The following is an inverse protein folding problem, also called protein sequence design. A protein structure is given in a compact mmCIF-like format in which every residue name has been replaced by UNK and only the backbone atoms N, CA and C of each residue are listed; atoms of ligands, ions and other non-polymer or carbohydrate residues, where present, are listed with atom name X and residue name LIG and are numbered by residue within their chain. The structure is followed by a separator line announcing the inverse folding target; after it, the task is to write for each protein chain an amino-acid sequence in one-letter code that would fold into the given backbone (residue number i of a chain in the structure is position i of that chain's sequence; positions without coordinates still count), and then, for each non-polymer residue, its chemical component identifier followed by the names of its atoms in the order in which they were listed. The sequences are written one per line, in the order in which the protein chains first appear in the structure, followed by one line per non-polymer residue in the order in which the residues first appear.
data_IF_939282310485
#
_entry.id   IF_939282310485
#
_cell.length_a   1.000
_cell.length_b   1.000
_cell.length_c   1.000
_cell.angle_alpha   90.00
_cell.angle_beta   90.00
_cell.angle_gamma   90.00
#
_symmetry.space_group_name_H-M   'P 1'
#
loop_
_entity.id
_entity.type
_entity.pdbx_description
1 polymer ?
#
# COMPACT_ATOMS: atom_id res chain seq x y z
N UNK A 1 14.68 5.85 23.09
CA UNK A 1 13.99 4.98 22.31
C UNK A 1 13.08 5.27 21.53
N UNK A 2 11.96 4.95 20.79
CA UNK A 2 10.69 5.35 19.99
C UNK A 2 9.58 5.96 20.90
N UNK A 3 9.24 6.58 20.81
CA UNK A 3 7.83 7.12 21.46
C UNK A 3 6.48 6.92 20.38
N UNK A 4 5.58 6.32 20.92
CA UNK A 4 4.39 6.63 19.76
C UNK A 4 3.85 7.66 20.00
N UNK A 5 3.46 8.25 18.62
CA UNK A 5 2.61 9.81 18.80
C UNK A 5 1.75 9.17 16.98
N UNK A 6 0.64 9.79 17.12
CA UNK A 6 0.13 10.30 15.72
C UNK A 6 -0.02 10.80 15.23
N UNK A 7 0.87 12.08 15.59
CA UNK A 7 1.32 13.44 14.52
C UNK A 7 2.90 12.87 14.53
N UNK A 8 3.66 12.05 14.97
CA UNK A 8 4.97 11.40 14.90
C UNK A 8 6.30 13.01 15.72
N UNK A 9 5.48 13.85 16.59
CA UNK A 9 5.98 15.31 17.49
C UNK A 9 5.00 14.85 19.18
N UNK A 10 6.06 15.23 19.96
CA UNK A 10 5.82 15.60 21.26
C UNK A 10 4.29 15.92 21.62
N UNK A 11 3.58 15.39 22.45
CA UNK A 11 2.27 15.75 23.01
C UNK A 11 1.12 15.13 21.68
N UNK A 12 1.37 14.28 21.22
CA UNK A 12 0.31 13.25 19.58
C UNK A 12 -0.06 12.11 20.70
N UNK A 13 -1.65 11.81 20.39
CA UNK A 13 -1.61 10.26 21.03
C UNK A 13 -0.67 9.64 20.65
N UNK A 14 -0.92 8.81 21.82
CA UNK A 14 -0.09 7.36 21.90
C UNK A 14 -0.94 5.64 21.78
N UNK A 15 -1.82 6.30 20.90
CA UNK A 15 -2.68 4.85 20.69
C UNK A 15 -3.91 5.69 19.74
N UNK A 16 -3.84 4.19 18.98
CA UNK A 16 -5.24 4.26 17.45
C UNK A 16 -5.04 4.44 16.10
N UNK A 17 -5.41 4.11 14.94
CA UNK A 17 -5.40 3.16 14.26
C UNK A 17 -4.07 3.92 13.36
N UNK A 18 -3.89 4.69 13.10
CA UNK A 18 -3.09 5.79 12.66
C UNK A 18 -2.14 5.95 13.23
N UNK A 19 -1.25 5.44 14.27
CA UNK A 19 0.26 5.75 14.80
C UNK A 19 1.19 5.97 14.64
N UNK A 20 2.52 6.79 14.55
CA UNK A 20 3.61 6.53 14.18
C UNK A 20 4.75 6.99 15.37
N UNK A 21 5.91 7.29 15.10
CA UNK A 21 6.08 7.73 16.07
C UNK A 21 7.55 9.07 16.44
N UNK A 22 8.06 9.23 17.34
CA UNK A 22 9.45 10.28 17.50
C UNK A 22 10.44 9.50 18.04
N UNK A 23 12.00 10.06 17.61
CA UNK A 23 13.00 9.43 18.51
C UNK A 23 12.81 10.33 19.78
N UNK A 24 13.17 9.67 20.77
CA UNK A 24 13.80 10.54 22.27
C UNK A 24 15.02 10.66 22.30
N UNK A 25 14.84 12.06 22.32
CA UNK A 25 16.73 12.71 22.49
C UNK A 25 17.46 12.11 23.41
N UNK A 26 18.61 11.33 22.99
CA UNK A 26 19.60 10.66 24.08
C UNK A 26 19.00 9.40 24.33
N UNK A 27 18.34 9.16 24.21
CA UNK A 27 17.62 8.02 24.41
C UNK A 27 18.05 6.49 23.65
N UNK A 28 17.76 5.04 24.30
CA UNK A 28 18.46 3.90 23.69
C UNK A 28 18.40 3.66 22.31
N UNK A 29 17.73 4.46 21.54
CA UNK A 29 17.38 4.47 20.04
C UNK A 29 18.26 4.74 19.47
N UNK A 30 18.55 6.23 19.58
CA UNK A 30 19.64 7.34 18.91
C UNK A 30 20.91 6.74 19.05
N UNK A 31 21.50 5.87 20.39
CA UNK A 31 22.62 5.89 21.04
C UNK A 31 22.95 4.26 19.96
N UNK A 32 22.02 3.74 20.09
CA UNK A 32 22.44 2.40 19.05
C UNK A 32 22.71 2.79 17.53
N UNK A 33 21.82 3.21 17.55
CA UNK A 33 21.79 3.81 16.16
C UNK A 33 22.77 4.53 15.64
N UNK A 34 23.45 5.48 16.35
CA UNK A 34 24.80 6.10 16.30
C UNK A 34 25.93 5.20 16.17
N UNK A 35 25.79 4.14 16.54
CA UNK A 35 27.01 2.62 16.61
C UNK A 35 26.88 1.83 15.30
N UNK A 36 26.10 1.84 14.36
CA UNK A 36 25.52 1.47 13.27
C UNK A 36 26.83 1.90 11.84
N UNK A 37 27.30 1.17 11.61
CA UNK A 37 27.85 1.26 10.50
C UNK A 37 27.17 1.65 9.12
N UNK A 38 27.92 2.16 7.87
CA UNK A 38 26.79 2.22 6.60
C UNK A 38 26.97 0.54 6.07
N UNK A 39 27.65 -0.31 6.40
CA UNK A 39 27.43 -1.70 6.07
C UNK A 39 26.50 -2.42 6.50
N UNK A 40 26.23 -2.20 8.03
CA UNK A 40 25.10 -2.82 9.25
C UNK A 40 23.75 -2.16 8.41
N UNK A 41 23.49 -1.07 8.10
CA UNK A 41 22.68 -0.13 6.85
C UNK A 41 22.06 -1.00 5.84
N UNK A 42 23.49 -0.81 5.39
CA UNK A 42 22.98 -2.05 3.78
C UNK A 42 23.24 -3.05 4.55
N UNK A 43 23.16 -3.72 5.26
CA UNK A 43 22.77 -5.36 5.79
C UNK A 43 21.17 -5.13 5.98
N UNK A 44 20.85 -4.29 7.02
CA UNK A 44 19.03 -4.12 7.63
C UNK A 44 18.50 -3.99 6.37
N UNK A 45 18.69 -3.37 4.90
CA UNK A 45 17.97 -2.97 3.57
C UNK A 45 17.03 -4.54 3.73
N UNK A 46 15.82 -4.43 3.76
CA UNK A 46 15.15 -5.46 3.22
C UNK A 46 15.80 -5.88 2.08
N UNK A 47 15.68 -7.27 1.82
CA UNK A 47 15.98 -7.57 0.14
C UNK A 47 15.02 -8.18 -0.24
N UNK A 48 13.31 -6.80 -0.42
CA UNK A 48 12.55 -6.64 -1.62
C UNK A 48 12.93 -6.38 -2.65
N UNK A 49 12.45 -7.17 -3.71
CA UNK A 49 12.91 -7.08 -5.21
C UNK A 49 11.78 -6.58 -5.82
N UNK A 50 11.22 -5.65 -5.98
CA UNK A 50 10.22 -4.91 -6.79
C UNK A 50 9.69 -5.57 -7.59
N UNK A 51 8.54 -6.40 -8.12
CA UNK A 51 8.03 -7.03 -9.26
C UNK A 51 7.83 -5.19 -10.06
N UNK A 52 8.82 -4.64 -10.26
CA UNK A 52 8.57 -3.56 -11.29
C UNK A 52 7.80 -3.75 -12.91
N UNK A 53 7.62 -5.24 -13.22
CA UNK A 53 6.68 -5.22 -13.55
C UNK A 53 5.51 -4.10 -14.42
N UNK A 54 5.15 -3.80 -13.03
CA UNK A 54 3.43 -3.01 -13.19
C UNK A 54 3.78 -1.64 -12.49
N UNK A 55 4.50 -1.25 -12.52
CA UNK A 55 4.95 0.24 -12.09
C UNK A 55 5.26 0.45 -13.22
N UNK A 56 4.00 1.52 -14.28
CA UNK A 56 4.30 2.31 -15.49
C UNK A 56 5.66 3.77 -14.80
N UNK A 57 7.33 3.47 -15.79
CA UNK A 57 7.73 4.20 -15.43
C UNK A 57 7.42 5.54 -15.74
N UNK A 58 6.33 6.76 -14.82
CA UNK A 58 5.68 7.87 -15.01
C UNK A 58 6.80 8.44 -14.91
N UNK A 59 8.35 9.64 -15.73
CA UNK A 59 8.95 10.44 -15.74
C UNK A 59 8.03 11.32 -14.41
N UNK A 60 8.28 11.47 -12.89
CA UNK A 60 8.69 12.60 -11.46
C UNK A 60 8.56 13.98 -12.50
N UNK A 61 7.74 14.64 -12.69
CA UNK A 61 8.15 15.46 -13.19
C UNK A 61 7.80 16.48 -11.59
N UNK A 62 8.87 17.03 -11.39
CA UNK A 62 9.62 18.02 -10.39
C UNK A 62 8.96 19.62 -10.90
N UNK A 63 7.63 19.96 -10.07
CA UNK A 63 6.95 20.84 -10.74
C UNK A 63 9.07 22.01 -10.28
N UNK A 64 9.30 22.48 -11.57
CA UNK A 64 9.86 23.49 -11.76
C UNK A 64 10.26 24.47 -12.87
N UNK A 65 9.45 25.41 -13.61
CA UNK A 65 9.56 26.36 -14.92
C UNK A 65 9.31 25.70 -16.22
N UNK A 66 7.97 26.19 -16.83
CA UNK A 66 8.23 26.71 -17.96
C UNK A 66 7.66 25.65 -19.21
N UNK A 67 6.10 25.61 -19.26
CA UNK A 67 5.76 25.72 -20.50
C UNK A 67 5.96 24.71 -22.07
N UNK A 68 5.07 23.91 -22.27
CA UNK A 68 4.68 23.75 -23.12
C UNK A 68 3.53 22.88 -23.23
N UNK A 69 2.54 23.28 -24.13
CA UNK A 69 1.33 22.74 -24.21
C UNK A 69 1.30 21.30 -24.86
N UNK A 70 0.48 20.23 -24.37
CA UNK A 70 0.09 18.95 -25.41
C UNK A 70 -1.00 18.74 -24.37
N UNK A 71 -1.87 18.12 -24.83
CA UNK A 71 -3.61 18.36 -25.04
C UNK A 71 -3.79 17.03 -24.07
N UNK A 72 -4.41 17.20 -23.25
CA UNK A 72 -4.99 15.76 -22.34
C UNK A 72 -6.23 15.56 -22.94
N UNK A 73 -5.94 14.08 -23.33
CA UNK A 73 -7.14 12.83 -24.00
C UNK A 73 -7.94 12.61 -22.82
N UNK A 74 -9.63 13.39 -23.37
CA UNK A 74 -10.45 13.08 -22.70
C UNK A 74 -10.72 11.80 -22.20
N UNK A 75 -11.31 11.08 -20.91
CA UNK A 75 -10.94 10.30 -19.61
C UNK A 75 -12.52 9.93 -20.05
N UNK A 76 -12.92 8.91 -20.41
CA UNK A 76 -14.29 8.58 -20.32
C UNK A 76 -14.17 7.50 -19.32
N UNK A 77 -14.82 7.48 -18.56
CA UNK A 77 -15.37 6.85 -17.53
C UNK A 77 -15.40 7.00 -15.96
N UNK A 78 -16.97 7.43 -16.25
CA UNK A 78 -17.85 8.16 -14.83
C UNK A 78 -17.54 7.07 -13.74
N UNK A 79 -16.70 7.76 -12.80
CA UNK A 79 -16.55 6.88 -11.74
C UNK A 79 -18.13 6.14 -10.70
N UNK A 80 -18.17 5.21 -11.26
CA UNK A 80 -19.48 4.93 -10.71
C UNK A 80 -19.09 4.02 -9.36
N UNK A 81 -19.49 4.95 -7.91
CA UNK A 81 -19.18 4.39 -6.49
C UNK A 81 -19.60 2.88 -6.46
N UNK A 82 -18.24 2.05 -6.58
CA UNK A 82 -18.36 0.83 -6.58
C UNK A 82 -18.70 0.25 -5.08
N UNK A 83 -20.08 1.11 -3.96
CA UNK A 83 -19.91 0.72 -2.83
C UNK A 83 -21.41 0.27 -2.86
N UNK A 84 -21.96 -0.30 -3.86
CA UNK A 84 -23.35 -1.29 -3.91
C UNK A 84 -23.13 -2.92 -3.73
N UNK A 85 -23.59 -3.51 -2.47
CA UNK A 85 -23.57 -4.99 -2.09
C UNK A 85 -22.82 -5.87 -3.21
N UNK A 86 -21.62 -6.24 -2.06
CA UNK A 86 -20.92 -7.54 -2.67
C UNK A 86 -22.06 -8.47 -2.88
N UNK A 87 -21.10 -9.33 -3.78
CA UNK A 87 -22.05 -10.89 -4.10
C UNK A 87 -21.46 -11.70 -3.49
N UNK A 88 -22.11 -13.01 -3.44
CA UNK A 88 -21.53 -14.56 -2.60
C UNK A 88 -21.20 -14.86 -4.13
N UNK A 89 -19.71 -15.79 -4.33
CA UNK A 89 -19.22 -16.70 -5.23
C UNK A 89 -19.51 -18.00 -4.54
N UNK A 90 -19.93 -19.16 -4.56
CA UNK A 90 -19.87 -20.50 -4.15
C UNK A 90 -19.13 -21.60 -5.27
N UNK A 91 -17.87 -22.11 -4.80
CA UNK A 91 -17.48 -23.00 -5.63
C UNK A 91 -17.80 -24.36 -5.39
N UNK A 92 -17.60 -25.20 -6.11
CA UNK A 92 -18.43 -26.87 -6.20
C UNK A 92 -17.63 -27.45 -5.08
N UNK A 93 -16.52 -27.20 -4.55
CA UNK A 93 -15.81 -27.25 -3.36
C UNK A 93 -16.06 -26.77 -2.12
N UNK A 94 -17.26 -26.43 -2.06
CA UNK A 94 -17.45 -25.49 -0.90
C UNK A 94 -17.24 -24.38 -0.33
N UNK A 95 -15.73 -23.51 -1.51
CA UNK A 95 -15.41 -22.45 -0.42
C UNK A 95 -16.26 -21.40 -0.79
N UNK A 96 -16.30 -20.07 -0.41
CA UNK A 96 -16.97 -19.13 -0.94
C UNK A 96 -16.38 -17.77 -0.68
N UNK A 97 -16.58 -17.03 -1.57
CA UNK A 97 -15.82 -15.31 -1.52
C UNK A 97 -16.85 -14.19 -2.08
N UNK A 98 -16.44 -13.22 -1.25
CA UNK A 98 -17.49 -12.21 -1.99
C UNK A 98 -16.79 -10.89 -2.47
N UNK A 99 -17.39 -10.39 -3.45
CA UNK A 99 -17.02 -9.25 -4.22
C UNK A 99 -17.62 -8.64 -5.17
N UNK A 100 -17.60 -7.96 -6.08
CA UNK A 100 -18.33 -7.04 -7.21
C UNK A 100 -19.00 -7.88 -7.87
N UNK A 101 -20.38 -8.41 -8.39
CA UNK A 101 -20.72 -8.49 -9.29
C UNK A 101 -20.26 -8.76 -10.72
N UNK A 102 -20.12 -9.84 -10.91
CA UNK A 102 -19.73 -10.38 -12.59
C UNK A 102 -17.97 -10.28 -12.61
N UNK A 103 -17.88 -10.76 -11.37
CA UNK A 103 -15.98 -11.47 -11.18
C UNK A 103 -16.37 -12.80 -11.71
N UNK A 104 -15.36 -12.88 -12.26
CA UNK A 104 -14.81 -14.23 -13.29
C UNK A 104 -13.70 -14.83 -12.23
N UNK A 105 -13.70 -16.01 -11.46
CA UNK A 105 -13.22 -16.82 -10.29
C UNK A 105 -12.65 -17.99 -10.59
N UNK A 106 -11.23 -18.46 -10.08
CA UNK A 106 -11.11 -19.94 -10.27
C UNK A 106 -10.70 -20.49 -8.69
N UNK A 107 -10.94 -21.25 -8.62
CA UNK A 107 -10.54 -21.74 -7.39
C UNK A 107 -9.57 -22.77 -7.46
N UNK A 108 -8.17 -22.37 -6.32
CA UNK A 108 -6.69 -23.09 -6.62
C UNK A 108 -6.99 -24.41 -5.79
N UNK A 109 -8.09 -24.95 -5.24
CA UNK A 109 -8.44 -26.10 -4.81
C UNK A 109 -8.50 -27.31 -5.78
N UNK A 110 -9.40 -26.94 -6.59
CA UNK A 110 -10.07 -27.74 -7.35
C UNK A 110 -10.12 -27.41 -8.79
N UNK A 111 -9.48 -26.48 -8.99
CA UNK A 111 -9.78 -25.65 -10.38
C UNK A 111 -10.70 -25.12 -11.10
N UNK A 112 -11.84 -25.54 -10.49
CA UNK A 112 -13.02 -25.25 -11.16
C UNK A 112 -13.54 -23.63 -10.88
N UNK A 113 -14.24 -23.22 -11.85
CA UNK A 113 -15.28 -21.54 -11.63
C UNK A 113 -15.77 -21.71 -10.56
N UNK A 114 -15.83 -20.05 -9.96
CA UNK A 114 -17.12 -20.02 -8.59
C UNK A 114 -18.13 -19.51 -9.69
N UNK A 115 -19.48 -20.22 -9.16
CA UNK A 115 -20.66 -19.32 -9.37
C UNK A 115 -21.52 -18.61 -8.77
N UNK A 116 -21.69 -17.30 -8.98
CA UNK A 116 -22.42 -16.11 -8.57
C UNK A 116 -23.90 -16.58 -8.15
N UNK A 117 -24.31 -16.18 -6.64
CA UNK A 117 -25.02 -16.26 -5.86
C UNK A 117 -25.91 -15.16 -6.08
#
# INVERSE_FOLDING_TARGET
GLMPSDTGEAGGKRTGQSITHYIIPGGKFEQVFNTLSREDLQNLRLRYKPTLAAVPTRPIRIAGSDGDETEEPEDPDEGESKSGKRKKYTCGCGCNVWGKSGLVLRCGLCDTDFTEQ
#
